data_IF_600718684378
#
_entry.id   IF_600718684378
#
_cell.length_a   1.000
_cell.length_b   1.000
_cell.length_c   1.000
_cell.angle_alpha   90.00
_cell.angle_beta   90.00
_cell.angle_gamma   90.00
#
_symmetry.space_group_name_H-M   'P 1'
#
loop_
_entity.id
_entity.type
_entity.pdbx_description
1 polymer ?
#
# COMPACT_ATOMS: atom_id res chain seq x y z
N UNK A 1 17.18 -15.19 9.32
CA UNK A 1 16.94 -14.59 8.05
C UNK A 1 15.40 -14.07 8.64
N UNK A 2 14.18 -14.94 8.90
CA UNK A 2 12.72 -14.54 8.82
C UNK A 2 12.46 -13.44 9.79
N UNK A 3 12.74 -13.68 11.12
CA UNK A 3 12.49 -12.64 11.94
C UNK A 3 12.70 -11.27 12.36
N UNK A 4 13.97 -11.30 11.03
CA UNK A 4 14.39 -9.56 10.76
C UNK A 4 13.84 -9.21 9.74
N UNK A 5 13.47 -9.98 8.84
CA UNK A 5 12.64 -9.78 7.72
C UNK A 5 11.04 -9.12 8.61
N UNK A 6 10.31 -9.99 9.30
CA UNK A 6 9.44 -9.53 10.33
C UNK A 6 9.65 -8.31 11.20
N UNK A 7 10.41 -7.98 12.12
CA UNK A 7 10.94 -6.88 12.86
C UNK A 7 11.09 -5.59 12.10
N UNK A 8 11.71 -6.08 11.24
CA UNK A 8 11.73 -4.11 9.60
C UNK A 8 10.46 -4.33 9.13
N UNK A 9 9.32 -4.85 9.00
CA UNK A 9 8.41 -5.00 8.39
C UNK A 9 7.08 -4.44 9.24
N UNK A 10 7.18 -5.03 10.84
CA UNK A 10 6.49 -4.18 11.91
C UNK A 10 6.68 -2.34 12.09
N UNK A 11 7.91 -2.57 11.98
CA UNK A 11 8.89 -1.07 11.85
C UNK A 11 8.25 -0.37 11.03
N UNK A 12 8.48 -0.78 9.80
CA UNK A 12 7.78 -0.16 8.44
C UNK A 12 6.32 0.11 8.80
N UNK A 13 5.47 -0.86 9.02
CA UNK A 13 3.89 -0.81 9.78
C UNK A 13 3.76 0.77 10.65
N UNK A 14 4.54 0.69 11.32
CA UNK A 14 5.02 1.78 12.82
C UNK A 14 4.93 3.31 12.32
N UNK A 15 6.18 3.35 10.83
CA UNK A 15 6.10 4.14 10.28
C UNK A 15 4.97 4.82 9.57
N UNK A 16 4.19 4.11 8.51
CA UNK A 16 3.22 4.18 8.14
C UNK A 16 2.05 5.20 9.37
N UNK A 17 1.84 4.44 10.45
CA UNK A 17 0.64 4.47 11.53
C UNK A 17 1.26 6.36 11.62
N UNK A 18 2.73 6.50 12.22
CA UNK A 18 2.75 8.04 12.82
C UNK A 18 2.92 8.16 11.49
N UNK A 19 3.19 9.01 10.14
CA UNK A 19 3.31 9.53 9.38
C UNK A 19 1.95 9.27 8.90
N UNK A 20 0.30 8.76 9.67
CA UNK A 20 -0.86 9.07 9.52
C UNK A 20 -1.80 9.90 10.25
N UNK A 21 -0.86 9.69 11.94
CA UNK A 21 -1.19 10.71 12.69
C UNK A 21 -0.57 12.37 12.63
N UNK A 22 0.46 12.16 12.01
CA UNK A 22 1.06 13.70 11.33
C UNK A 22 0.02 14.64 10.17
N UNK A 23 0.07 13.22 8.98
CA UNK A 23 -1.21 14.15 7.95
C UNK A 23 -2.64 13.66 7.98
N UNK A 24 -3.22 14.20 9.43
CA UNK A 24 -4.63 13.86 9.87
C UNK A 24 -5.72 14.91 8.22
N UNK A 25 -5.19 15.51 7.84
CA UNK A 25 -5.72 16.72 6.48
C UNK A 25 -6.66 15.85 5.60
N UNK A 26 -7.57 16.01 5.76
CA UNK A 26 -8.21 15.83 4.65
C UNK A 26 -7.88 16.54 3.47
N UNK A 27 -8.28 15.37 1.72
CA UNK A 27 -8.26 16.18 0.58
C UNK A 27 -9.31 15.55 0.12
N UNK A 28 -10.00 16.91 -0.38
CA UNK A 28 -11.02 16.70 -1.51
C UNK A 28 -10.65 16.00 -2.91
N UNK A 29 -11.09 14.82 -2.93
CA UNK A 29 -11.16 14.14 -4.34
C UNK A 29 -12.62 14.48 -5.31
N UNK A 30 -12.51 15.10 -5.99
CA UNK A 30 -13.36 15.52 -6.99
C UNK A 30 -13.74 14.35 -8.03
N UNK A 31 -14.88 13.47 -7.62
CA UNK A 31 -15.08 12.50 -8.72
C UNK A 31 -16.30 12.61 -9.83
N UNK A 32 -16.66 13.89 -9.62
CA UNK A 32 -17.66 14.58 -10.49
C UNK A 32 -17.85 15.93 -10.48
N UNK A 33 -18.10 16.59 -11.35
CA UNK A 33 -18.00 18.11 -11.51
C UNK A 33 -19.06 18.78 -10.18
N UNK A 34 -19.90 17.94 -9.68
CA UNK A 34 -21.16 17.84 -8.48
C UNK A 34 -20.59 17.36 -7.27
N UNK A 35 -19.73 16.48 -7.55
CA UNK A 35 -19.77 15.17 -6.53
C UNK A 35 -18.11 15.65 -5.52
N UNK A 36 -17.72 16.09 -4.86
CA UNK A 36 -16.57 16.57 -4.23
C UNK A 36 -16.69 15.38 -2.99
N UNK A 37 -15.19 14.32 -2.45
CA UNK A 37 -15.56 13.99 -1.28
C UNK A 37 -14.26 13.89 -0.40
N UNK A 38 -14.75 14.53 0.64
CA UNK A 38 -13.20 14.72 1.76
C UNK A 38 -13.11 13.45 2.27
N UNK A 39 -11.38 13.01 1.99
CA UNK A 39 -10.72 11.62 2.10
C UNK A 39 -9.91 11.90 3.30
N UNK A 40 -9.08 11.50 4.51
CA UNK A 40 -8.25 11.43 4.96
C UNK A 40 -6.67 11.35 3.67
N UNK A 41 -5.70 12.33 3.93
CA UNK A 41 -4.72 11.76 3.42
C UNK A 41 -4.02 10.65 3.21
N UNK A 42 -3.96 9.87 4.57
CA UNK A 42 -3.69 8.78 4.68
C UNK A 42 -4.32 7.68 4.29
N UNK A 43 -5.88 7.42 3.99
CA UNK A 43 -6.47 6.87 2.96
C UNK A 43 -5.93 6.24 1.63
N UNK A 44 -6.00 7.85 1.16
CA UNK A 44 -5.22 7.54 0.04
C UNK A 44 -3.86 6.77 0.11
N UNK A 45 -2.87 7.34 0.78
CA UNK A 45 -1.47 6.51 0.94
C UNK A 45 -1.78 5.18 0.93
N UNK A 46 -2.72 4.75 1.73
CA UNK A 46 -2.69 3.14 2.67
C UNK A 46 -3.09 2.53 1.21
N UNK A 47 -4.55 3.14 0.82
CA UNK A 47 -4.97 2.30 -0.76
C UNK A 47 -3.80 2.55 -1.97
N UNK A 48 -2.91 3.69 -2.08
CA UNK A 48 -1.89 3.79 -2.88
C UNK A 48 -0.73 2.46 -2.61
N UNK A 49 -0.61 2.01 -1.73
CA UNK A 49 0.70 1.22 -1.33
C UNK A 49 -0.23 -0.47 -1.17
N UNK A 50 -1.12 -0.18 -0.52
CA UNK A 50 -1.62 -2.03 -0.93
C UNK A 50 -2.08 -2.38 -2.14
N UNK A 51 -2.67 -1.82 -3.33
CA UNK A 51 -2.33 -1.40 -4.56
C UNK A 51 -0.78 -2.17 -5.40
N UNK A 52 0.20 -1.29 -4.93
CA UNK A 52 1.26 -1.26 -5.51
C UNK A 52 1.64 -2.95 -4.87
N UNK A 53 1.54 -3.01 -4.06
CA UNK A 53 1.81 -4.20 -2.59
C UNK A 53 1.48 -5.74 -3.80
N UNK A 54 0.00 -5.57 -4.00
CA UNK A 54 -0.64 -6.48 -4.54
C UNK A 54 -0.08 -6.42 -5.76
N UNK A 55 0.03 -5.35 -7.24
CA UNK A 55 0.88 -5.84 -7.85
C UNK A 55 2.06 -6.63 -7.89
N UNK A 56 2.73 -6.02 -7.34
CA UNK A 56 4.06 -7.03 -6.89
C UNK A 56 3.53 -8.53 -6.70
N UNK A 57 2.88 -8.75 -5.79
CA UNK A 57 2.18 -9.76 -5.73
C UNK A 57 2.15 -10.64 -6.53
N UNK A 58 1.20 -10.20 -7.94
CA UNK A 58 0.51 -10.94 -9.12
C UNK A 58 1.55 -10.88 -9.68
N UNK A 59 2.88 -9.91 -9.72
CA UNK A 59 4.05 -10.07 -11.16
C UNK A 59 4.99 -11.52 -10.43
N UNK A 60 5.01 -11.23 -9.02
CA UNK A 60 5.86 -12.22 -8.20
C UNK A 60 5.42 -13.72 -8.75
N UNK A 61 4.01 -14.31 -8.69
CA UNK A 61 3.14 -15.28 -8.44
C UNK A 61 3.44 -15.67 -9.94
N UNK A 62 3.14 -14.64 -11.08
CA UNK A 62 3.33 -14.90 -12.26
C UNK A 62 5.09 -15.13 -13.00
N UNK A 63 5.48 -14.90 -12.37
CA UNK A 63 7.01 -15.20 -12.65
C UNK A 63 7.43 -16.53 -11.70
N UNK A 64 6.93 -16.81 -10.59
CA UNK A 64 7.29 -17.83 -9.96
C UNK A 64 6.44 -19.40 -11.32
N UNK A 65 5.36 -19.19 -11.41
CA UNK A 65 4.75 -20.02 -11.96
C UNK A 65 5.18 -20.15 -13.58
N UNK A 66 5.98 -19.27 -14.12
CA UNK A 66 6.28 -19.10 -15.36
C UNK A 66 7.45 -20.24 -14.88
N UNK A 67 8.31 -19.59 -14.03
CA UNK A 67 9.94 -20.69 -13.74
C UNK A 67 9.00 -22.28 -13.87
N UNK A 68 8.48 -22.36 -12.95
CA UNK A 68 7.93 -23.42 -12.88
C UNK A 68 7.45 -24.76 -14.02
N UNK A 69 6.92 -24.10 -15.02
CA UNK A 69 6.26 -24.66 -16.18
C UNK A 69 7.81 -24.17 -17.49
N UNK A 70 8.63 -23.86 -17.02
CA UNK A 70 10.17 -23.75 -18.07
C UNK A 70 10.85 -24.92 -17.34
N UNK A 71 10.55 -25.50 -16.06
CA UNK A 71 11.49 -26.45 -15.57
C UNK A 71 10.73 -28.12 -15.66
#
# INVERSE_FOLDING_TARGET
MGKLITLIFILFLGLIAYFAVLNRETVTVLVTNNLAYEIPKIALVLISATAGALLMLIIYTIRDTRRLIDN
#
